data_IF_018911998309
#
_entry.id   IF_018911998309
#
_cell.length_a   1.000
_cell.length_b   1.000
_cell.length_c   1.000
_cell.angle_alpha   90.00
_cell.angle_beta   90.00
_cell.angle_gamma   90.00
#
_symmetry.space_group_name_H-M   'P 1'
#
loop_
_entity.id
_entity.type
_entity.pdbx_description
1 polymer ?
#
# COMPACT_ATOMS: atom_id res chain seq x y z
N UNK A 1 -9.94 -6.68 69.20
CA UNK A 1 -11.29 -6.07 68.97
C UNK A 1 -11.58 -6.69 67.69
N UNK A 2 -12.74 -8.00 67.93
CA UNK A 2 -12.87 -9.17 67.06
C UNK A 2 -13.54 -8.82 65.79
N UNK A 3 -13.23 -9.74 64.75
CA UNK A 3 -14.06 -9.90 63.77
C UNK A 3 -14.73 -10.96 64.02
N UNK A 4 -16.40 -10.95 63.50
CA UNK A 4 -16.03 -12.10 62.28
C UNK A 4 -17.86 -11.34 61.35
N UNK A 5 -17.14 -11.33 59.80
CA UNK A 5 -18.50 -12.41 59.17
C UNK A 5 -18.82 -13.34 59.58
N UNK A 6 -19.92 -13.71 60.10
CA UNK A 6 -21.16 -14.30 59.60
C UNK A 6 -22.45 -13.82 60.10
N UNK A 7 -23.76 -14.41 60.03
CA UNK A 7 -25.23 -14.54 60.17
C UNK A 7 -25.64 -13.54 60.90
N UNK A 8 -26.42 -13.76 59.86
CA UNK A 8 -28.32 -13.48 59.97
C UNK A 8 -29.13 -13.20 58.73
N UNK A 9 -29.53 -13.78 57.97
CA UNK A 9 -30.35 -15.35 57.99
C UNK A 9 -31.68 -14.27 58.41
N UNK A 10 -33.19 -14.16 57.04
CA UNK A 10 -34.18 -13.99 57.24
C UNK A 10 -34.46 -12.84 57.97
N UNK A 11 -35.06 -12.40 56.61
CA UNK A 11 -36.60 -11.43 57.10
C UNK A 11 -37.57 -11.50 55.66
N UNK A 12 -38.49 -12.20 55.78
CA UNK A 12 -39.59 -12.63 54.09
C UNK A 12 -40.26 -11.30 53.62
N UNK A 13 -40.80 -11.03 52.68
CA UNK A 13 -41.77 -10.33 52.16
C UNK A 13 -41.78 -10.64 50.82
N UNK A 14 -41.75 -11.81 50.21
CA UNK A 14 -43.65 -12.21 49.82
C UNK A 14 -44.04 -11.06 49.29
N UNK A 15 -44.28 -11.11 47.55
CA UNK A 15 -45.31 -11.09 46.50
C UNK A 15 -45.05 -12.09 45.70
N UNK A 16 -45.95 -12.68 45.32
CA UNK A 16 -46.24 -14.25 44.31
C UNK A 16 -46.28 -13.43 43.28
N UNK A 17 -46.53 -14.52 42.05
CA UNK A 17 -45.68 -14.57 40.78
C UNK A 17 -46.27 -14.40 39.57
N UNK A 18 -45.89 -13.13 38.78
CA UNK A 18 -46.84 -13.37 37.54
C UNK A 18 -45.60 -13.29 36.48
N UNK A 19 -45.73 -14.43 36.11
CA UNK A 19 -45.58 -14.99 34.13
C UNK A 19 -44.96 -13.45 33.28
N UNK A 20 -43.70 -13.46 33.28
CA UNK A 20 -42.57 -13.21 32.49
C UNK A 20 -41.90 -14.29 32.14
N UNK A 21 -42.30 -15.12 30.72
CA UNK A 21 -41.61 -16.19 29.70
C UNK A 21 -40.39 -14.95 29.44
N UNK A 22 -39.23 -16.28 29.76
CA UNK A 22 -38.06 -15.75 29.42
C UNK A 22 -38.14 -15.30 27.49
N UNK A 23 -37.71 -13.88 27.11
CA UNK A 23 -37.71 -13.62 25.55
C UNK A 23 -36.63 -14.83 24.92
N UNK A 24 -37.34 -15.68 23.85
CA UNK A 24 -36.36 -16.65 23.41
C UNK A 24 -35.45 -15.53 22.53
N UNK A 25 -33.85 -15.92 22.66
CA UNK A 25 -33.10 -15.13 22.15
C UNK A 25 -33.13 -16.50 20.59
N UNK A 26 -34.17 -15.40 20.31
CA UNK A 26 -33.23 -16.32 18.53
C UNK A 26 -32.09 -16.27 17.97
N UNK A 27 -32.16 -17.48 18.33
CA UNK A 27 -30.53 -17.62 17.68
C UNK A 27 -30.77 -17.22 16.19
N UNK A 28 -29.82 -15.95 15.62
CA UNK A 28 -29.80 -16.29 14.28
C UNK A 28 -29.22 -17.01 13.50
N UNK A 29 -29.82 -17.86 13.60
CA UNK A 29 -29.01 -19.30 12.62
C UNK A 29 -27.87 -18.64 11.70
N UNK A 30 -27.02 -18.62 11.72
CA UNK A 30 -25.97 -18.05 10.74
C UNK A 30 -26.15 -19.11 9.88
N UNK A 31 -27.03 -18.99 8.75
CA UNK A 31 -26.51 -19.90 7.47
C UNK A 31 -25.08 -20.69 7.67
N UNK A 32 -24.96 -21.67 7.63
CA UNK A 32 -23.96 -22.59 7.56
C UNK A 32 -23.03 -21.84 6.46
N UNK A 33 -21.67 -21.39 7.12
CA UNK A 33 -20.56 -20.94 5.87
C UNK A 33 -20.20 -21.97 4.96
N UNK A 34 -20.18 -21.30 3.30
CA UNK A 34 -19.94 -22.45 2.51
C UNK A 34 -18.73 -23.13 2.69
N UNK A 35 -18.62 -24.03 2.49
CA UNK A 35 -17.18 -25.38 2.87
C UNK A 35 -16.32 -24.36 2.01
N UNK A 36 -15.01 -24.12 2.83
CA UNK A 36 -13.71 -23.14 2.33
C UNK A 36 -13.34 -23.96 0.72
N UNK A 37 -14.04 -23.93 -0.45
CA UNK A 37 -13.72 -24.35 -1.63
C UNK A 37 -12.52 -23.94 -1.52
N UNK A 38 -11.20 -24.59 -1.81
CA UNK A 38 -9.73 -24.72 -2.56
C UNK A 38 -9.87 -23.77 -3.05
N UNK A 39 -8.84 -22.85 -3.58
CA UNK A 39 -8.93 -21.71 -4.70
C UNK A 39 -8.91 -22.46 -6.25
N UNK A 40 -8.26 -24.11 -5.54
CA UNK A 40 -7.73 -24.23 -6.80
C UNK A 40 -9.17 -25.26 -7.33
N UNK A 41 -10.06 -25.39 -6.75
CA UNK A 41 -11.41 -26.22 -6.92
C UNK A 41 -12.31 -25.42 -7.41
N UNK A 42 -12.30 -23.49 -7.23
CA UNK A 42 -13.26 -23.08 -7.78
C UNK A 42 -12.72 -22.86 -9.13
N UNK A 43 -12.36 -22.72 -9.83
CA UNK A 43 -11.92 -22.13 -11.04
C UNK A 43 -12.39 -22.88 -12.17
N UNK A 44 -12.32 -24.11 -11.74
CA UNK A 44 -12.99 -25.56 -13.11
C UNK A 44 -14.75 -25.23 -12.56
N UNK A 45 -15.09 -24.60 -11.31
CA UNK A 45 -16.68 -24.67 -11.05
C UNK A 45 -17.08 -23.45 -11.77
N UNK A 46 -16.58 -22.41 -11.23
CA UNK A 46 -17.06 -21.03 -11.82
C UNK A 46 -17.16 -20.88 -13.60
N UNK A 47 -15.95 -21.62 -14.10
CA UNK A 47 -15.56 -22.26 -15.70
C UNK A 47 -16.65 -22.98 -16.10
N UNK A 48 -17.23 -24.02 -15.81
CA UNK A 48 -17.74 -24.69 -16.28
C UNK A 48 -19.58 -23.76 -15.76
N UNK A 49 -19.77 -23.52 -15.16
CA UNK A 49 -20.82 -22.33 -14.43
C UNK A 49 -21.17 -21.17 -16.04
N UNK A 50 -20.03 -21.01 -16.51
CA UNK A 50 -20.11 -19.87 -17.79
C UNK A 50 -20.36 -20.51 -18.92
N UNK A 51 -19.37 -21.39 -18.85
CA UNK A 51 -19.92 -22.75 -20.56
C UNK A 51 -21.48 -22.87 -20.54
N UNK A 52 -21.81 -23.15 -19.35
CA UNK A 52 -23.51 -23.76 -19.54
C UNK A 52 -24.29 -22.28 -19.60
N UNK A 53 -24.15 -21.22 -19.21
CA UNK A 53 -24.74 -19.95 -19.18
C UNK A 53 -24.28 -19.57 -20.77
N UNK A 54 -22.88 -19.32 -21.02
CA UNK A 54 -22.74 -19.50 -22.31
C UNK A 54 -23.79 -20.26 -23.77
N UNK A 55 -23.43 -21.45 -23.67
CA UNK A 55 -24.09 -22.60 -24.18
C UNK A 55 -26.01 -22.41 -24.10
N UNK A 56 -26.40 -21.76 -22.97
CA UNK A 56 -28.12 -21.71 -22.82
C UNK A 56 -28.52 -20.67 -23.73
N UNK A 57 -27.53 -19.12 -23.25
CA UNK A 57 -27.62 -17.98 -24.28
C UNK A 57 -27.16 -18.15 -25.75
N UNK A 58 -26.43 -19.20 -26.09
CA UNK A 58 -26.55 -19.44 -27.69
C UNK A 58 -27.79 -19.77 -28.24
N UNK A 59 -28.32 -21.06 -27.04
CA UNK A 59 -29.60 -21.69 -27.68
C UNK A 59 -30.51 -20.53 -27.72
N UNK A 60 -30.58 -19.45 -26.70
CA UNK A 60 -31.70 -18.48 -27.03
C UNK A 60 -31.08 -17.80 -28.34
N UNK A 61 -30.65 -17.58 -28.86
CA UNK A 61 -29.97 -16.76 -30.17
C UNK A 61 -29.80 -15.48 -29.59
N UNK A 62 -29.14 -15.19 -28.00
CA UNK A 62 -28.74 -14.35 -27.68
C UNK A 62 -27.40 -13.86 -27.70
N UNK A 63 -26.77 -15.01 -28.46
CA UNK A 63 -24.96 -14.63 -28.68
C UNK A 63 -25.26 -14.15 -30.67
N UNK A 64 -26.36 -13.95 -30.93
CA UNK A 64 -26.33 -13.46 -32.80
C UNK A 64 -26.90 -11.91 -32.63
N UNK A 65 -26.07 -11.37 -33.73
CA UNK A 65 -26.76 -10.13 -33.96
C UNK A 65 -25.57 -8.81 -33.03
N UNK A 66 -24.52 -9.90 -32.47
CA UNK A 66 -23.76 -8.69 -31.49
C UNK A 66 -22.85 -8.19 -31.78
N UNK A 67 -22.26 -6.51 -31.51
CA UNK A 67 -21.48 -5.77 -32.43
C UNK A 67 -19.84 -6.60 -32.56
N UNK A 68 -20.06 -6.87 -33.85
CA UNK A 68 -18.33 -7.39 -33.90
C UNK A 68 -18.75 -8.72 -34.19
N UNK A 69 -19.86 -9.57 -34.82
CA UNK A 69 -19.62 -10.78 -34.87
C UNK A 69 -19.29 -11.23 -36.30
N UNK A 70 -18.89 -12.64 -36.41
CA UNK A 70 -18.30 -12.75 -37.61
C UNK A 70 -17.21 -11.71 -37.91
N UNK A 71 -16.83 -10.71 -37.17
CA UNK A 71 -15.68 -10.18 -37.33
C UNK A 71 -14.47 -10.70 -36.53
N UNK A 72 -13.12 -10.73 -36.87
CA UNK A 72 -11.86 -11.11 -36.56
C UNK A 72 -12.00 -10.59 -35.42
N UNK A 73 -11.32 -10.83 -34.28
CA UNK A 73 -10.90 -10.19 -33.05
C UNK A 73 -10.10 -9.46 -33.47
N UNK A 74 -10.10 -8.20 -33.12
CA UNK A 74 -8.95 -7.20 -33.25
C UNK A 74 -7.98 -7.63 -32.48
N UNK A 75 -6.74 -7.75 -33.62
CA UNK A 75 -5.38 -8.41 -33.24
C UNK A 75 -4.98 -7.15 -32.09
N UNK A 76 -4.38 -7.77 -30.73
CA UNK A 76 -3.87 -6.66 -29.92
C UNK A 76 -3.00 -5.87 -30.65
N UNK A 77 -3.02 -4.70 -30.72
CA UNK A 77 -1.90 -4.12 -31.41
C UNK A 77 -0.08 -4.73 -31.15
N UNK A 78 0.03 -5.34 -29.62
CA UNK A 78 1.33 -5.57 -29.30
C UNK A 78 1.45 -6.96 -30.17
N UNK A 79 0.42 -7.51 -30.73
CA UNK A 79 0.56 -9.24 -31.50
C UNK A 79 0.66 -9.19 -32.78
N UNK A 80 0.28 -7.64 -33.46
CA UNK A 80 0.96 -7.65 -34.60
C UNK A 80 2.46 -6.93 -35.04
N UNK A 81 3.17 -6.51 -33.99
CA UNK A 81 4.54 -6.46 -34.28
C UNK A 81 5.62 -7.18 -33.75
N UNK A 82 5.29 -7.59 -32.24
CA UNK A 82 6.14 -8.65 -31.71
C UNK A 82 5.47 -10.21 -30.70
N UNK A 83 5.16 -11.02 -31.46
CA UNK A 83 4.53 -11.96 -31.04
C UNK A 83 5.21 -12.77 -30.23
N UNK A 84 6.58 -12.51 -29.72
CA UNK A 84 7.04 -12.69 -28.52
C UNK A 84 6.91 -12.37 -27.60
N UNK A 85 6.72 -10.78 -27.68
CA UNK A 85 6.53 -9.86 -26.58
C UNK A 85 5.42 -10.47 -25.91
N UNK A 86 3.86 -10.33 -26.83
CA UNK A 86 3.03 -10.72 -26.61
C UNK A 86 2.87 -11.87 -25.53
N UNK A 87 3.35 -12.53 -26.06
CA UNK A 87 3.41 -13.95 -25.48
C UNK A 87 4.36 -13.97 -24.06
N UNK A 88 4.98 -13.10 -23.72
CA UNK A 88 5.88 -12.92 -22.62
C UNK A 88 5.06 -12.09 -21.69
N UNK A 89 3.69 -10.97 -22.31
CA UNK A 89 3.30 -10.45 -21.81
C UNK A 89 2.07 -10.96 -20.81
N UNK A 90 1.46 -12.08 -22.07
CA UNK A 90 0.60 -12.93 -21.64
C UNK A 90 0.73 -13.83 -20.51
N UNK A 91 2.19 -14.27 -20.59
CA UNK A 91 2.66 -14.95 -19.54
C UNK A 91 2.82 -15.00 -18.26
N UNK A 92 3.50 -13.60 -18.23
CA UNK A 92 3.29 -12.32 -17.11
C UNK A 92 2.16 -12.32 -16.14
N UNK A 93 0.93 -11.72 -17.09
CA UNK A 93 -0.20 -11.48 -16.60
C UNK A 93 -1.05 -12.51 -16.28
N UNK A 94 -0.82 -13.73 -17.04
CA UNK A 94 -1.63 -15.30 -16.08
C UNK A 94 -0.32 -15.88 -15.13
N UNK A 95 0.39 -15.64 -14.87
CA UNK A 95 1.32 -16.17 -13.64
C UNK A 95 1.33 -15.35 -12.69
N UNK A 96 0.35 -13.85 -12.98
CA UNK A 96 0.62 -13.01 -11.74
C UNK A 96 2.12 -12.44 -11.08
N UNK A 97 2.47 -12.33 -12.08
CA UNK A 97 4.14 -12.03 -11.81
C UNK A 97 4.85 -10.55 -12.55
N UNK A 98 4.93 -10.19 -11.69
CA UNK A 98 5.93 -8.61 -11.67
C UNK A 98 6.72 -8.98 -12.49
N UNK A 99 7.21 -7.88 -13.77
CA UNK A 99 8.35 -7.47 -14.32
C UNK A 99 9.40 -7.06 -13.21
N UNK A 100 10.79 -7.33 -13.73
CA UNK A 100 11.84 -7.48 -12.88
C UNK A 100 11.64 -5.72 -12.27
N UNK A 101 12.12 -4.43 -13.25
CA UNK A 101 11.66 -3.30 -13.28
C UNK A 101 10.48 -2.43 -12.06
N UNK A 102 9.37 -3.14 -11.74
CA UNK A 102 7.92 -3.00 -11.27
C UNK A 102 8.36 -3.08 -9.66
N UNK A 103 9.17 -3.91 -9.08
CA UNK A 103 9.34 -3.88 -7.65
C UNK A 103 10.87 -3.03 -7.59
N UNK A 104 12.16 -2.56 -8.52
CA UNK A 104 12.79 -1.53 -8.51
C UNK A 104 12.07 -0.25 -8.23
N UNK A 105 11.04 -0.29 -9.27
CA UNK A 105 10.06 1.38 -9.35
C UNK A 105 9.72 1.51 -7.47
N UNK A 106 9.26 0.04 -7.26
CA UNK A 106 8.36 0.57 -5.89
C UNK A 106 9.14 0.94 -4.62
N UNK A 107 10.51 0.59 -5.11
CA UNK A 107 11.80 0.63 -4.04
C UNK A 107 12.07 2.51 -4.60
N UNK A 108 12.17 2.70 -5.31
CA UNK A 108 12.54 4.11 -6.08
C UNK A 108 11.51 5.03 -5.39
N UNK A 109 10.35 4.56 -5.23
CA UNK A 109 9.68 5.84 -4.54
C UNK A 109 9.66 5.67 -3.05
N UNK A 110 9.42 4.19 -2.75
CA UNK A 110 10.37 4.47 -1.29
C UNK A 110 11.01 4.81 -0.56
N UNK A 111 12.03 5.09 -1.41
CA UNK A 111 13.45 5.70 -1.45
C UNK A 111 13.39 7.30 -1.53
N UNK A 112 13.20 7.48 -2.19
CA UNK A 112 12.38 8.74 -2.53
C UNK A 112 11.78 9.66 -1.22
N UNK A 113 10.59 9.04 -1.28
CA UNK A 113 9.85 9.60 0.27
C UNK A 113 10.74 9.96 1.14
N UNK A 114 11.62 8.20 1.48
CA UNK A 114 12.60 8.63 2.89
C UNK A 114 13.56 9.80 2.88
N UNK A 115 14.13 9.92 1.75
CA UNK A 115 14.98 10.84 1.41
C UNK A 115 14.37 12.30 1.73
N UNK A 116 13.44 12.36 1.23
CA UNK A 116 12.33 13.39 1.42
C UNK A 116 12.26 14.35 3.21
N UNK A 117 11.86 13.09 3.45
CA UNK A 117 11.90 12.66 5.40
C UNK A 117 12.86 13.22 5.67
N UNK A 118 14.19 12.94 5.61
CA UNK A 118 15.24 12.95 5.97
C UNK A 118 15.60 14.38 5.96
N UNK A 119 15.27 15.32 4.71
CA UNK A 119 15.78 16.48 4.56
C UNK A 119 14.29 17.43 5.45
N UNK A 120 13.48 16.91 5.24
CA UNK A 120 12.55 17.50 6.62
C UNK A 120 13.19 17.62 8.14
N UNK A 121 13.29 16.10 8.42
CA UNK A 121 13.64 16.11 10.01
C UNK A 121 15.18 17.19 9.73
N UNK A 122 16.17 16.88 9.39
CA UNK A 122 16.82 18.30 9.29
C UNK A 122 17.03 19.51 9.21
N UNK A 123 15.77 20.07 8.01
CA UNK A 123 15.50 21.44 8.64
C UNK A 123 14.61 21.65 10.17
N UNK A 124 14.06 20.75 10.61
CA UNK A 124 13.44 21.09 11.61
C UNK A 124 14.43 20.92 12.67
N UNK A 125 15.34 20.36 12.71
CA UNK A 125 16.73 20.34 13.55
C UNK A 125 17.43 21.39 13.35
N UNK A 126 17.67 22.27 12.40
CA UNK A 126 18.16 23.67 11.98
C UNK A 126 17.82 24.37 12.82
N UNK A 127 16.11 24.83 12.86
CA UNK A 127 15.23 25.61 13.02
C UNK A 127 15.33 25.97 14.65
N UNK A 128 15.66 24.14 15.05
CA UNK A 128 15.92 24.17 16.62
C UNK A 128 17.04 24.44 17.01
N UNK A 129 18.11 24.32 16.31
CA UNK A 129 19.36 24.75 16.58
C UNK A 129 19.90 26.34 16.48
N UNK A 130 19.11 26.83 15.78
CA UNK A 130 19.24 28.33 15.62
C UNK A 130 18.19 29.13 16.81
N UNK A 131 17.29 28.48 17.01
CA UNK A 131 16.33 28.97 18.64
C UNK A 131 17.55 28.41 19.22
N UNK A 132 17.95 27.75 19.89
CA UNK A 132 18.29 27.40 20.91
C UNK A 132 20.26 28.08 21.16
N UNK A 133 20.86 28.56 20.10
CA UNK A 133 21.89 29.36 20.18
C UNK A 133 21.11 30.31 20.08
N UNK A 134 20.37 31.46 20.32
CA UNK A 134 19.40 32.04 20.57
C UNK A 134 19.22 32.54 21.89
N UNK A 135 19.21 31.22 22.83
CA UNK A 135 19.09 31.33 24.20
C UNK A 135 20.66 31.24 24.84
N UNK A 136 21.32 30.74 24.16
CA UNK A 136 22.74 30.26 24.65
C UNK A 136 23.61 31.58 25.19
N UNK A 137 24.28 31.38 26.43
CA UNK A 137 25.33 31.89 27.16
C UNK A 137 26.61 32.30 26.12
N UNK A 138 26.79 34.04 25.84
CA UNK A 138 27.68 34.31 24.74
C UNK A 138 28.80 33.46 24.52
N UNK A 139 29.41 33.05 26.00
CA UNK A 139 31.48 32.40 25.90
C UNK A 139 30.71 30.93 24.90
N UNK A 140 29.23 30.00 24.98
CA UNK A 140 29.02 29.13 24.36
C UNK A 140 28.98 29.34 23.32
N UNK A 141 28.29 30.12 22.07
CA UNK A 141 27.82 30.62 21.21
C UNK A 141 28.58 29.88 20.02
N UNK A 142 29.79 30.27 19.71
CA UNK A 142 30.94 29.78 18.89
C UNK A 142 31.20 28.63 18.80
N UNK A 143 31.11 28.19 20.33
CA UNK A 143 31.48 26.49 20.34
C UNK A 143 30.46 25.52 19.55
N UNK A 144 29.00 26.13 20.30
CA UNK A 144 27.55 25.56 19.43
C UNK A 144 27.01 25.52 17.89
N UNK A 145 27.87 27.07 17.70
CA UNK A 145 27.71 27.33 16.30
C UNK A 145 28.57 26.49 15.03
N UNK A 146 29.83 26.25 15.65
CA UNK A 146 30.63 25.43 15.14
C UNK A 146 30.36 23.76 15.19
N UNK A 147 29.65 23.32 16.31
CA UNK A 147 29.42 22.24 16.05
C UNK A 147 27.77 21.92 15.03
N UNK A 148 27.03 23.16 15.01
CA UNK A 148 26.24 22.93 14.14
C UNK A 148 26.43 22.67 12.55
N UNK A 149 27.37 24.40 12.18
CA UNK A 149 28.16 23.46 11.18
C UNK A 149 28.48 22.13 10.88
N UNK A 150 29.20 21.99 11.55
CA UNK A 150 29.93 20.75 11.15
C UNK A 150 28.72 19.54 11.08
N UNK A 151 27.91 19.45 12.32
CA UNK A 151 26.86 18.62 11.52
C UNK A 151 25.76 18.81 9.84
N UNK A 152 25.85 19.89 9.73
CA UNK A 152 24.96 20.48 9.04
C UNK A 152 26.43 19.75 7.45
N UNK A 153 27.28 20.08 7.77
CA UNK A 153 28.50 19.61 6.40
C UNK A 153 28.09 18.34 6.11
N UNK A 154 28.07 17.32 7.00
CA UNK A 154 28.09 16.25 7.07
C UNK A 154 26.80 15.69 6.36
N UNK A 155 25.44 16.08 7.30
CA UNK A 155 24.24 15.77 6.57
C UNK A 155 24.61 16.49 5.14
N UNK A 156 24.84 17.38 4.32
CA UNK A 156 25.02 17.65 3.24
C UNK A 156 25.82 17.06 2.52
N UNK A 157 26.83 16.23 2.92
CA UNK A 157 27.49 15.08 2.08
C UNK A 157 27.10 13.86 2.02
N UNK A 158 26.40 13.24 3.21
CA UNK A 158 25.65 11.91 3.06
C UNK A 158 24.28 12.19 2.47
N UNK A 159 23.92 13.44 2.19
CA UNK A 159 23.08 13.42 1.24
C UNK A 159 23.29 13.31 -0.29
N UNK A 160 24.40 14.40 -0.33
CA UNK A 160 24.51 13.88 -2.05
C UNK A 160 25.12 12.74 -2.45
N UNK A 161 25.82 11.71 -1.40
CA UNK A 161 25.91 10.48 -1.78
C UNK A 161 24.70 9.61 -1.73
N UNK A 162 23.73 10.11 -0.93
CA UNK A 162 22.64 9.11 -1.30
C UNK A 162 21.88 9.41 -2.22
N UNK A 163 21.67 10.40 -2.94
CA UNK A 163 21.26 11.34 -4.08
C UNK A 163 21.75 10.88 -5.18
N UNK A 164 23.41 10.44 -5.37
CA UNK A 164 24.20 9.69 -6.61
C UNK A 164 23.86 8.32 -6.48
N UNK A 165 23.73 7.81 -4.88
CA UNK A 165 23.29 6.22 -5.67
C UNK A 165 22.11 6.01 -5.76
N UNK A 166 20.67 6.75 -5.63
CA UNK A 166 19.64 7.02 -6.00
C UNK A 166 19.25 6.96 -7.31
N UNK A 167 20.08 8.28 -8.08
CA UNK A 167 20.23 8.37 -9.53
C UNK A 167 20.82 7.07 -10.21
N UNK A 168 21.79 6.52 -9.56
CA UNK A 168 22.17 5.49 -9.61
C UNK A 168 21.05 4.19 -9.77
N UNK A 169 20.54 4.01 -9.33
CA UNK A 169 19.27 3.22 -9.38
C UNK A 169 18.08 3.23 -10.58
N UNK A 170 18.18 4.56 -10.76
CA UNK A 170 17.10 5.05 -11.72
C UNK A 170 17.72 4.70 -13.29
N UNK A 171 19.42 5.17 -13.75
CA UNK A 171 19.70 4.58 -14.14
C UNK A 171 20.18 3.51 -14.73
N UNK A 172 19.97 2.33 -13.24
CA UNK A 172 19.87 1.04 -13.33
C UNK A 172 18.14 0.37 -14.41
N UNK A 173 17.01 1.44 -13.96
CA UNK A 173 15.59 0.95 -13.92
C UNK A 173 15.72 1.57 -15.36
N UNK A 174 15.95 2.38 -15.83
CA UNK A 174 15.68 2.97 -17.05
C UNK A 174 16.11 2.00 -18.35
N UNK A 175 17.65 1.23 -17.98
CA UNK A 175 18.50 0.49 -18.74
C UNK A 175 17.20 -1.05 -18.63
N UNK A 176 16.54 -1.09 -17.93
CA UNK A 176 15.63 -2.63 -17.97
C UNK A 176 14.42 -2.40 -18.12
N UNK A 177 14.04 -1.09 -18.75
CA UNK A 177 12.73 -0.56 -19.24
C UNK A 177 12.75 -0.39 -20.85
N UNK A 178 12.33 -0.93 -21.28
CA UNK A 178 12.03 -1.04 -23.11
C UNK A 178 11.53 0.74 -23.25
N UNK A 179 10.87 0.58 -23.02
CA UNK A 179 8.83 1.30 -23.39
C UNK A 179 9.38 3.15 -22.32
N UNK A 180 9.84 4.35 -23.04
CA UNK A 180 10.18 5.82 -22.90
C UNK A 180 9.09 6.24 -21.78
N UNK A 181 8.39 6.33 -22.27
CA UNK A 181 7.18 6.34 -21.20
C UNK A 181 7.27 5.88 -19.96
N UNK A 182 7.35 4.88 -19.83
CA UNK A 182 8.02 3.86 -18.20
C UNK A 182 9.23 4.57 -17.57
N UNK A 183 10.12 5.10 -18.04
CA UNK A 183 11.47 5.63 -17.52
C UNK A 183 11.04 6.80 -16.52
N UNK A 184 12.06 6.86 -15.64
CA UNK A 184 12.13 7.86 -14.63
C UNK A 184 13.02 8.86 -14.45
N UNK A 185 12.55 10.05 -14.20
CA UNK A 185 13.26 11.21 -14.35
C UNK A 185 14.69 11.14 -12.97
N UNK A 186 15.88 11.56 -13.40
CA UNK A 186 16.53 11.82 -12.19
C UNK A 186 16.00 12.63 -10.88
N UNK A 187 16.32 12.50 -10.03
CA UNK A 187 16.13 13.59 -8.61
C UNK A 187 16.97 14.38 -8.44
N UNK A 188 17.02 15.74 -8.65
CA UNK A 188 17.68 16.91 -8.29
C UNK A 188 17.73 17.19 -6.53
N UNK A 189 18.87 17.63 -6.57
CA UNK A 189 18.88 18.35 -5.23
C UNK A 189 17.57 19.32 -4.98
N UNK A 190 17.35 20.38 -5.44
CA UNK A 190 16.20 21.40 -5.55
C UNK A 190 14.70 20.71 -5.85
N UNK A 191 14.67 19.17 -6.46
CA UNK A 191 13.64 18.47 -6.65
C UNK A 191 12.92 17.77 -5.04
N UNK A 192 14.05 17.57 -4.63
CA UNK A 192 14.06 16.70 -3.41
C UNK A 192 13.62 17.76 -2.38
N UNK A 193 14.61 19.08 -2.45
CA UNK A 193 13.98 20.00 -1.42
C UNK A 193 12.68 20.45 -1.46
N UNK A 194 11.84 20.67 -2.72
CA UNK A 194 10.46 20.65 -2.92
C UNK A 194 9.65 19.52 -2.31
N UNK A 195 10.00 18.74 -2.48
CA UNK A 195 9.24 17.22 -2.03
C UNK A 195 9.25 17.44 -0.65
N UNK A 196 10.11 17.81 -0.28
CA UNK A 196 10.19 18.11 1.16
C UNK A 196 9.42 19.23 1.81
N UNK A 197 9.01 19.94 1.09
CA UNK A 197 8.09 21.16 1.49
C UNK A 197 6.85 21.04 0.87
N UNK A 198 6.07 20.18 -0.12
CA UNK A 198 4.84 19.95 -0.46
C UNK A 198 4.02 19.06 0.74
N UNK A 199 4.86 18.14 1.57
CA UNK A 199 4.02 17.39 2.37
C UNK A 199 4.16 18.22 3.70
N UNK A 200 4.43 19.67 3.56
CA UNK A 200 4.11 20.45 5.16
C UNK A 200 3.01 20.62 5.14
N UNK A 201 2.44 21.01 3.91
CA UNK A 201 1.57 21.97 3.22
C UNK A 201 -0.18 21.43 3.71
N UNK A 202 -0.16 20.03 3.67
CA UNK A 202 -1.32 18.48 3.72
C UNK A 202 -1.40 18.35 5.21
#
# INVERSE_FOLDING_TARGET
>A
MIDPRRELRNRRQLVHPLDRRPARRLHSVQPPSPPEDDPQQRLPRVRQGVEQQLAEAAKRGELSGLEGEGRALSRDPDDATAPERWAAAHVLRNANAAPEWADLRRDLFAARDALARRVRAHRRWLLSRRAALGAAPAERVLEHARATEAADRRFQNELLAALSEYNGRIARHNLLVSTPLLQLTTLTMERLDDLAREEQAT
#
